data_IF_574107506196
#
_entry.id   IF_574107506196
#
_cell.length_a   1.000
_cell.length_b   1.000
_cell.length_c   1.000
_cell.angle_alpha   90.00
_cell.angle_beta   90.00
_cell.angle_gamma   90.00
#
_symmetry.space_group_name_H-M   'P 1'
#
loop_
_entity.id
_entity.type
_entity.pdbx_description
1 polymer ?
#
# COMPACT_ATOMS: atom_id res chain seq x y z
N UNK A 1 20.89 12.70 -2.53
CA UNK A 1 20.92 11.61 -3.51
C UNK A 1 20.29 10.84 -2.96
N UNK A 2 19.62 9.49 -3.47
CA UNK A 2 18.70 8.80 -3.19
C UNK A 2 18.98 8.12 -1.84
N UNK A 3 20.29 7.90 -1.13
CA UNK A 3 21.46 7.75 -0.40
C UNK A 3 20.99 8.54 0.91
N UNK A 4 20.41 9.71 0.89
CA UNK A 4 20.44 10.59 1.87
C UNK A 4 19.70 10.36 2.98
N UNK A 5 19.85 10.61 4.08
CA UNK A 5 19.04 10.46 5.48
C UNK A 5 17.79 10.59 5.35
N UNK A 6 17.25 12.29 4.58
CA UNK A 6 15.88 12.49 4.71
C UNK A 6 15.08 12.50 3.43
N UNK A 7 15.79 11.29 2.87
CA UNK A 7 15.33 10.23 1.58
C UNK A 7 13.40 10.15 2.09
N UNK A 8 13.63 9.24 2.82
CA UNK A 8 12.93 8.12 3.40
C UNK A 8 11.58 8.98 4.27
N UNK A 9 11.99 9.82 5.37
CA UNK A 9 11.16 10.05 6.10
C UNK A 9 10.62 11.33 5.04
N UNK A 10 11.07 11.90 3.93
CA UNK A 10 9.87 12.99 2.90
C UNK A 10 9.12 12.13 1.82
N UNK A 11 9.96 10.86 1.16
CA UNK A 11 9.05 9.87 0.76
C UNK A 11 7.60 9.02 1.45
N UNK A 12 7.67 8.80 2.93
CA UNK A 12 6.53 8.88 3.65
C UNK A 12 5.56 9.81 3.83
N UNK A 13 6.12 10.86 4.54
CA UNK A 13 5.24 11.94 4.55
C UNK A 13 4.22 12.14 2.78
N UNK A 14 4.97 12.53 1.65
CA UNK A 14 3.95 11.99 0.65
C UNK A 14 3.31 11.15 0.46
N UNK A 15 3.92 9.99 0.57
CA UNK A 15 2.90 9.09 0.44
C UNK A 15 1.53 9.11 0.80
N UNK A 16 1.79 9.68 2.73
CA UNK A 16 1.19 9.83 3.54
C UNK A 16 0.03 10.81 3.47
N UNK A 17 0.16 11.96 2.80
CA UNK A 17 -0.09 13.23 2.40
C UNK A 17 -0.92 12.64 1.32
N UNK A 18 -0.69 11.88 0.50
CA UNK A 18 -1.76 11.82 -0.81
C UNK A 18 -2.86 10.24 -0.17
N UNK A 19 -2.53 9.56 0.42
CA UNK A 19 -3.14 8.36 1.21
C UNK A 19 -4.02 8.84 2.07
N UNK A 20 -3.90 9.96 2.59
CA UNK A 20 -5.09 10.75 3.40
C UNK A 20 -6.20 11.54 2.64
N UNK A 21 -5.78 12.04 1.23
CA UNK A 21 -6.73 12.43 0.49
C UNK A 21 -7.15 11.49 -0.68
N UNK A 22 -6.71 10.12 -0.49
CA UNK A 22 -6.93 9.12 -1.54
C UNK A 22 -6.34 9.45 -2.90
N UNK A 23 -5.79 10.37 -3.02
CA UNK A 23 -5.25 10.38 -4.19
C UNK A 23 -3.86 8.92 -4.33
N UNK A 24 -3.89 9.32 -6.39
CA UNK A 24 -2.73 8.15 -6.61
C UNK A 24 -1.11 8.94 -6.51
N UNK A 25 0.22 8.51 -6.45
CA UNK A 25 1.37 8.79 -7.03
C UNK A 25 2.02 8.02 -8.16
N UNK A 26 3.16 8.85 -8.48
CA UNK A 26 4.09 8.37 -9.34
C UNK A 26 5.47 8.75 -9.13
N UNK A 27 6.05 7.60 -8.75
CA UNK A 27 7.32 8.36 -8.29
C UNK A 27 8.20 8.34 -9.32
N UNK A 28 9.29 9.81 -9.68
CA UNK A 28 10.33 9.63 -10.71
C UNK A 28 11.34 9.62 -10.21
N UNK A 29 12.30 9.05 -10.81
CA UNK A 29 11.80 7.69 -11.88
C UNK A 29 11.99 6.52 -11.61
N UNK A 30 11.87 5.61 -12.76
CA UNK A 30 12.75 4.35 -12.56
C UNK A 30 13.31 4.39 -13.50
N UNK A 31 14.76 4.93 -13.42
CA UNK A 31 15.53 5.26 -14.39
C UNK A 31 17.27 4.40 -13.83
N UNK A 32 18.03 4.57 -14.33
CA UNK A 32 19.48 3.61 -13.94
C UNK A 32 20.12 4.92 -13.56
N UNK A 33 20.51 5.61 -12.80
CA UNK A 33 21.23 6.67 -12.48
C UNK A 33 22.27 6.64 -10.81
N UNK A 34 22.84 7.92 -10.82
CA UNK A 34 23.68 7.94 -9.40
C UNK A 34 22.35 8.82 -8.64
N UNK A 35 21.88 9.17 -9.00
CA UNK A 35 20.54 10.60 -8.61
C UNK A 35 19.31 10.25 -8.41
N UNK A 36 18.40 10.46 -8.44
CA UNK A 36 16.81 10.45 -7.93
C UNK A 36 16.28 9.00 -8.20
N UNK A 37 17.33 8.08 -9.39
CA UNK A 37 16.64 7.11 -10.11
C UNK A 37 16.57 5.73 -9.15
N UNK A 38 15.12 5.14 -9.40
CA UNK A 38 15.73 3.62 -8.10
C UNK A 38 16.28 2.65 -8.75
N UNK A 39 17.15 2.89 -9.68
CA UNK A 39 18.57 1.87 -9.73
C UNK A 39 19.52 2.35 -10.11
N UNK A 40 20.56 1.70 -9.16
CA UNK A 40 21.91 2.12 -9.27
C UNK A 40 22.41 1.86 -10.75
N UNK A 41 23.65 2.72 -11.19
CA UNK A 41 23.91 2.23 -12.36
C UNK A 41 24.01 1.24 -13.15
N UNK A 42 24.39 0.64 -12.68
CA UNK A 42 24.62 -1.18 -12.65
C UNK A 42 22.87 -2.07 -12.49
N UNK A 43 22.04 -1.07 -12.57
CA UNK A 43 20.69 -1.72 -12.36
C UNK A 43 20.28 -2.88 -10.98
N UNK A 44 20.69 -2.49 -10.16
CA UNK A 44 20.63 -2.76 -8.77
C UNK A 44 19.82 -2.23 -8.61
N UNK A 45 18.80 -2.48 -7.38
CA UNK A 45 17.75 -1.46 -6.63
C UNK A 45 18.73 -0.92 -5.87
N UNK A 46 18.47 0.70 -5.54
CA UNK A 46 18.74 1.49 -4.32
C UNK A 46 17.70 0.96 -2.98
N UNK A 47 18.23 -0.30 -2.37
CA UNK A 47 17.04 -0.51 -1.57
C UNK A 47 16.45 0.43 -0.44
N UNK A 48 17.09 1.38 -0.18
CA UNK A 48 16.79 2.14 1.21
C UNK A 48 15.48 3.58 0.35
N UNK A 49 15.85 3.27 -0.71
CA UNK A 49 14.21 4.28 -1.69
C UNK A 49 13.60 3.10 -2.05
N UNK A 50 13.96 1.64 -2.58
CA UNK A 50 12.75 0.87 -2.66
C UNK A 50 11.89 0.24 -1.27
N UNK A 51 12.75 0.54 -0.33
CA UNK A 51 12.07 0.34 1.16
C UNK A 51 10.65 0.89 1.33
N UNK A 52 10.44 1.90 1.19
CA UNK A 52 10.34 2.81 1.42
C UNK A 52 9.11 3.38 0.11
N UNK A 53 8.84 3.06 -1.35
CA UNK A 53 8.30 3.34 -2.01
C UNK A 53 7.06 2.18 -2.55
N UNK A 54 7.94 0.84 -2.36
CA UNK A 54 7.15 -0.23 -2.71
C UNK A 54 6.06 -0.65 -1.04
N UNK A 55 5.09 0.15 -0.82
CA UNK A 55 4.54 0.21 -0.08
C UNK A 55 2.96 -0.82 -0.11
N UNK A 56 2.10 -1.02 0.90
CA UNK A 56 0.84 -1.75 0.36
C UNK A 56 -0.03 -0.50 0.09
N UNK A 57 -1.19 -1.06 -0.42
CA UNK A 57 -1.94 0.19 -0.93
C UNK A 57 -3.64 -0.83 -1.36
N UNK A 58 -4.47 0.14 -1.39
CA UNK A 58 -5.93 -0.69 -1.74
C UNK A 58 -5.89 -0.02 -3.48
N UNK A 59 -5.32 -1.45 -4.48
CA UNK A 59 -5.10 -1.28 -5.52
C UNK A 59 -6.77 -0.87 -6.09
N UNK A 60 -7.58 -1.58 -5.59
CA UNK A 60 -9.10 -1.31 -6.54
C UNK A 60 -10.07 -1.86 -5.63
N UNK A 61 -10.95 -0.55 -5.05
CA UNK A 61 -11.64 -0.80 -3.79
C UNK A 61 -13.35 -0.63 -4.59
N UNK A 62 -13.95 -2.02 -3.94
CA UNK A 62 -15.14 -2.13 -3.85
C UNK A 62 -16.44 -0.85 -3.49
N UNK A 63 -16.46 0.01 -3.99
CA UNK A 63 -16.80 1.37 -3.30
C UNK A 63 -16.47 2.52 -3.49
N UNK A 64 -16.20 3.09 -2.58
CA UNK A 64 -15.35 4.56 -2.36
C UNK A 64 -14.19 4.52 -1.47
N UNK A 65 -13.03 4.77 -1.94
CA UNK A 65 -12.08 5.04 -1.00
C UNK A 65 -12.44 6.27 -0.60
N UNK A 66 -11.87 6.90 1.08
CA UNK A 66 -11.68 7.73 1.73
C UNK A 66 -10.54 8.24 1.88
N UNK A 67 -9.55 7.48 2.68
CA UNK A 67 -8.27 7.54 3.10
C UNK A 67 -7.85 6.01 2.75
N UNK A 68 -6.55 6.11 2.93
CA UNK A 68 -5.33 4.91 3.86
C UNK A 68 -4.01 5.80 4.35
N UNK A 69 -3.83 5.18 5.30
CA UNK A 69 -2.36 4.74 5.85
C UNK A 69 -1.63 3.58 5.96
N UNK A 70 0.02 3.67 6.05
CA UNK A 70 0.46 2.76 5.73
C UNK A 70 1.83 3.17 6.99
N UNK A 71 1.90 2.59 8.08
CA UNK A 71 2.80 2.71 8.92
C UNK A 71 3.81 1.35 9.19
N UNK A 72 5.23 2.17 8.38
CA UNK A 72 6.51 1.48 7.88
C UNK A 72 6.90 0.36 9.10
N UNK A 73 7.06 1.11 10.23
CA UNK A 73 7.28 0.85 11.53
C UNK A 73 6.84 -0.38 12.21
N UNK A 74 5.49 -0.45 12.01
CA UNK A 74 4.47 -1.45 12.75
C UNK A 74 4.17 -2.38 11.43
N UNK A 75 4.54 -2.02 10.53
CA UNK A 75 4.24 -2.64 8.80
C UNK A 75 2.60 -2.72 8.90
N UNK A 76 1.88 -2.08 9.18
CA UNK A 76 0.02 -2.19 9.28
C UNK A 76 0.05 -0.76 8.52
N UNK A 77 -0.86 -1.66 7.47
CA UNK A 77 -1.73 -0.52 6.28
C UNK A 77 -3.36 -0.31 7.15
N UNK A 78 -3.81 0.51 7.27
CA UNK A 78 -5.13 1.34 7.27
C UNK A 78 -6.06 1.71 6.35
N UNK A 79 -7.02 1.04 5.94
CA UNK A 79 -7.68 1.64 4.83
C UNK A 79 -9.21 2.19 5.00
N UNK A 80 -9.67 3.21 4.57
CA UNK A 80 -10.79 3.35 5.34
C UNK A 80 -11.76 3.80 3.48
N UNK A 81 -12.92 3.13 3.91
CA UNK A 81 -13.67 3.02 2.27
C UNK A 81 -15.16 3.29 3.08
N UNK A 82 -16.19 3.19 1.82
CA UNK A 82 -17.52 2.86 1.87
C UNK A 82 -18.15 1.93 1.04
N UNK A 83 -18.10 0.78 1.71
CA UNK A 83 -18.45 -0.28 0.74
C UNK A 83 -19.64 -0.21 -0.20
N UNK A 84 -19.93 -0.76 -1.52
CA UNK A 84 -20.90 -0.70 -2.46
C UNK A 84 -21.17 -2.23 -2.46
N UNK A 85 -22.30 -2.70 -1.94
CA UNK A 85 -22.49 -4.10 -2.54
C UNK A 85 -22.87 -4.29 -3.67
N UNK A 86 -23.46 -3.21 -4.44
CA UNK A 86 -23.77 -3.56 -5.53
C UNK A 86 -22.66 -3.96 -6.67
N UNK A 87 -21.42 -3.78 -6.11
CA UNK A 87 -20.21 -4.15 -6.32
C UNK A 87 -19.44 -5.91 -6.40
N UNK A 88 -20.11 -6.44 -7.36
CA UNK A 88 -19.09 -8.42 -7.31
C UNK A 88 -17.86 -8.33 -7.65
N UNK A 89 -17.07 -7.45 -7.58
CA UNK A 89 -15.63 -7.32 -7.77
C UNK A 89 -15.24 -7.37 -5.80
N UNK A 90 -14.47 -8.26 -5.52
CA UNK A 90 -13.57 -7.72 -4.48
C UNK A 90 -12.69 -6.32 -4.39
N UNK A 91 -12.50 -5.84 -3.31
CA UNK A 91 -11.53 -4.61 -2.66
C UNK A 91 -10.01 -5.80 -3.05
N UNK A 92 -9.12 -5.25 -3.75
CA UNK A 92 -7.56 -5.88 -4.04
C UNK A 92 -6.59 -4.50 -3.01
N UNK A 93 -6.17 -5.26 -2.00
CA UNK A 93 -4.85 -4.83 -1.51
C UNK A 93 -3.86 -5.20 -1.90
N UNK A 94 -2.90 -4.70 -2.73
CA UNK A 94 -1.36 -4.78 -3.29
C UNK A 94 -0.40 -5.04 -1.88
N UNK A 95 0.21 -6.08 -1.61
CA UNK A 95 0.71 -7.15 -0.61
C UNK A 95 2.14 -7.39 -1.03
N UNK A 96 3.00 -6.10 -0.97
CA UNK A 96 4.53 -6.35 -1.76
C UNK A 96 5.46 -7.57 -0.59
N UNK A 97 6.14 -8.63 -1.30
CA UNK A 97 6.30 -9.86 -0.61
C UNK A 97 7.70 -9.09 0.08
N UNK A 98 8.22 -8.20 0.24
CA UNK A 98 9.29 -6.94 0.90
C UNK A 98 8.42 -6.59 2.13
N UNK A 99 7.28 -6.45 2.33
CA UNK A 99 6.71 -6.08 3.45
C UNK A 99 6.15 -7.28 4.37
N UNK A 100 5.36 -7.69 3.53
CA UNK A 100 4.33 -9.25 4.43
C UNK A 100 4.93 -10.42 3.58
N UNK A 101 6.15 -10.87 3.97
CA UNK A 101 6.98 -12.42 3.06
C UNK A 101 5.91 -13.75 3.45
N UNK A 102 5.80 -13.69 5.04
CA UNK A 102 4.61 -14.60 5.06
C UNK A 102 3.25 -14.62 4.92
N UNK A 103 2.94 -13.36 3.97
CA UNK A 103 1.70 -12.64 4.43
C UNK A 103 1.43 -12.09 5.71
N UNK A 104 -0.19 -11.50 5.29
CA UNK A 104 -0.93 -11.05 6.45
C UNK A 104 -2.12 -11.10 6.81
N UNK A 105 -2.35 -10.40 8.32
CA UNK A 105 -3.23 -10.91 8.86
C UNK A 105 -4.41 -9.46 8.69
N UNK A 106 -5.39 -10.21 8.44
CA UNK A 106 -6.29 -8.97 8.10
C UNK A 106 -7.78 -8.70 8.97
N UNK A 107 -8.16 -7.89 9.13
CA UNK A 107 -9.47 -7.45 9.91
C UNK A 107 -10.25 -6.56 9.14
N UNK A 108 -11.55 -7.22 9.26
CA UNK A 108 -12.50 -6.56 8.11
C UNK A 108 -13.79 -6.41 8.44
N UNK A 109 -14.07 -6.91 9.74
CA UNK A 109 -15.33 -7.26 10.14
C UNK A 109 -16.33 -8.26 9.58
N UNK A 110 -15.47 -9.21 8.76
CA UNK A 110 -16.32 -10.79 9.17
C UNK A 110 -16.34 -10.21 7.40
N UNK A 111 -15.23 -10.03 6.79
CA UNK A 111 -15.21 -10.25 5.03
C UNK A 111 -14.67 -11.74 5.05
N UNK A 112 -14.70 -12.18 4.04
CA UNK A 112 -14.26 -13.38 3.39
C UNK A 112 -12.83 -12.28 2.85
N UNK A 113 -11.32 -13.48 2.84
CA UNK A 113 -10.08 -12.86 2.75
C UNK A 113 -9.47 -13.92 2.06
N UNK A 114 -9.32 -13.74 0.52
CA UNK A 114 -8.24 -14.64 -0.13
C UNK A 114 -6.60 -14.08 -0.51
N UNK A 115 -5.48 -14.57 0.17
CA UNK A 115 -4.73 -14.12 -0.34
C UNK A 115 -3.41 -14.43 -1.18
N UNK A 116 -3.34 -14.31 -2.39
CA UNK A 116 -2.19 -14.57 -3.41
C UNK A 116 -0.90 -14.11 -3.12
N UNK A 117 0.00 -14.72 -4.30
CA UNK A 117 1.08 -13.66 -4.01
C UNK A 117 1.32 -12.30 -4.50
N UNK A 118 1.75 -11.24 -3.61
CA UNK A 118 1.36 -9.92 -3.99
C UNK A 118 0.08 -9.16 -3.89
N UNK A 119 -0.45 -10.09 -3.63
CA UNK A 119 -2.02 -9.33 -3.38
C UNK A 119 -3.51 -10.35 -2.11
N UNK A 120 -3.89 -9.11 -1.74
CA UNK A 120 -4.84 -9.43 -0.91
C UNK A 120 -6.44 -9.02 -1.24
N UNK A 121 -7.41 -10.11 -1.64
CA UNK A 121 -8.92 -9.36 -2.34
C UNK A 121 -9.29 -9.88 -1.07
N UNK A 122 -10.85 -8.86 -0.51
CA UNK A 122 -11.56 -8.73 0.45
C UNK A 122 -12.99 -8.93 -0.26
N UNK A 123 -13.72 -9.81 0.23
CA UNK A 123 -15.07 -10.08 -0.69
C UNK A 123 -16.02 -9.69 0.45
N UNK A 124 -17.19 -9.50 0.35
CA UNK A 124 -18.14 -9.23 0.77
C UNK A 124 -17.84 -8.97 2.44
N UNK A 125 -16.93 -7.66 2.33
CA UNK A 125 -17.31 -6.24 3.41
C UNK A 125 -18.53 -5.72 3.47
N UNK A 126 -18.79 -5.98 4.85
CA UNK A 126 -20.25 -5.64 5.67
C UNK A 126 -20.50 -3.74 5.09
N UNK A 127 -21.41 -4.05 4.22
CA UNK A 127 -21.82 -2.49 3.58
C UNK A 127 -22.47 -2.06 4.50
N UNK A 128 -22.71 -0.72 4.53
CA UNK A 128 -23.40 0.46 5.62
C UNK A 128 -22.08 1.96 5.32
N UNK A 129 -22.05 2.54 6.51
CA UNK A 129 -21.58 3.63 6.54
C UNK A 129 -19.62 3.68 6.24
N UNK A 130 -18.50 4.29 6.61
CA UNK A 130 -17.49 4.02 6.75
C UNK A 130 -17.11 2.78 7.53
N UNK A 131 -16.14 1.87 6.83
CA UNK A 131 -15.39 0.99 6.99
C UNK A 131 -13.77 1.21 7.43
N UNK A 132 -13.05 0.26 8.35
CA UNK A 132 -12.11 0.62 8.30
C UNK A 132 -11.46 -1.03 8.07
N UNK A 133 -10.34 -0.72 6.95
CA UNK A 133 -9.84 -2.72 7.28
C UNK A 133 -8.41 -2.21 7.69
N UNK A 134 -8.07 -3.01 8.10
CA UNK A 134 -6.93 -3.11 8.81
C UNK A 134 -5.85 -4.30 8.28
N UNK A 135 -4.87 -4.74 7.88
CA UNK A 135 -3.97 -5.40 7.90
C UNK A 135 -2.53 -5.05 8.28
N UNK A 136 -2.20 -6.17 8.51
CA UNK A 136 -1.13 -6.81 9.44
C UNK A 136 -0.22 -7.68 9.15
N UNK A 137 1.31 -7.64 9.24
CA UNK A 137 2.01 -8.64 9.07
C UNK A 137 1.65 -9.70 10.39
N UNK A 138 1.75 -10.78 9.63
CA UNK A 138 1.31 -12.17 10.50
C UNK A 138 2.63 -12.50 11.86
#
# INVERSE_FOLDING_TARGET
VADDPGITPYMDAQYDAAGAVAASTMYWAYDKDDGYGMLRPDGREKTELMDVVARPYPARVAGALEAYAYDEGAKVLTVRMRPDASVSAPTEIAAPARVWPDGAAVECGGCRVEQVPGLIRLFDIPAGDTRVVTVRAR
#
